data_IF_447724227407
#
_entry.id   IF_447724227407
#
_cell.length_a   1.000
_cell.length_b   1.000
_cell.length_c   1.000
_cell.angle_alpha   90.00
_cell.angle_beta   90.00
_cell.angle_gamma   90.00
#
_symmetry.space_group_name_H-M   'P 1'
#
loop_
_entity.id
_entity.type
_entity.pdbx_description
1 polymer ?
#
# COMPACT_ATOMS: atom_id res chain seq x y z
N UNK A 1 -22.16 -20.20 4.10
CA UNK A 1 -21.24 -19.96 5.42
C UNK A 1 -20.52 -18.41 4.31
N UNK A 2 -19.70 -17.58 4.82
CA UNK A 2 -18.97 -16.72 4.35
C UNK A 2 -17.67 -17.17 4.39
N UNK A 3 -16.83 -17.53 3.06
CA UNK A 3 -16.03 -17.92 2.66
C UNK A 3 -14.39 -16.97 3.14
N UNK A 4 -13.73 -17.65 4.25
CA UNK A 4 -12.51 -17.02 4.00
C UNK A 4 -11.86 -16.09 3.31
N UNK A 5 -11.71 -14.58 3.71
CA UNK A 5 -10.45 -13.62 3.08
C UNK A 5 -9.42 -14.06 2.74
N UNK A 6 -8.83 -15.14 3.62
CA UNK A 6 -7.58 -15.43 3.73
C UNK A 6 -6.81 -16.30 4.92
N UNK A 7 -5.83 -16.92 5.18
CA UNK A 7 -5.27 -17.57 6.64
C UNK A 7 -4.22 -16.70 6.87
N UNK A 8 -3.95 -16.28 8.41
CA UNK A 8 -2.76 -16.35 9.14
C UNK A 8 -2.13 -17.56 8.95
N UNK A 9 -0.64 -17.43 9.27
CA UNK A 9 0.29 -18.18 8.58
C UNK A 9 1.35 -18.07 9.53
N UNK A 10 1.94 -18.63 10.14
CA UNK A 10 3.73 -18.28 11.15
C UNK A 10 4.60 -18.96 9.97
N UNK A 11 5.68 -18.52 9.02
CA UNK A 11 6.11 -18.69 8.28
C UNK A 11 7.71 -18.94 8.96
N UNK A 12 8.49 -20.47 8.80
CA UNK A 12 10.07 -20.51 8.97
C UNK A 12 10.77 -19.79 8.10
N UNK A 13 11.58 -19.02 8.55
CA UNK A 13 12.71 -18.24 7.52
C UNK A 13 13.88 -19.06 7.84
N UNK A 14 15.03 -18.85 6.71
CA UNK A 14 15.86 -19.45 6.70
C UNK A 14 16.66 -18.09 6.58
N UNK A 15 17.94 -18.75 7.51
CA UNK A 15 19.33 -17.58 7.11
C UNK A 15 19.01 -16.83 8.44
N UNK A 16 19.91 -15.68 8.58
CA UNK A 16 19.82 -15.07 10.00
C UNK A 16 19.15 -13.77 10.16
N UNK A 17 18.08 -14.24 10.56
CA UNK A 17 16.35 -13.23 11.06
C UNK A 17 17.09 -11.95 12.22
N UNK A 18 16.61 -10.78 11.56
CA UNK A 18 16.86 -9.53 12.83
C UNK A 18 15.96 -10.02 14.35
N UNK A 19 17.33 -9.68 14.69
CA UNK A 19 16.69 -9.74 16.29
C UNK A 19 15.44 -9.02 16.73
N UNK A 20 14.75 -9.70 17.75
CA UNK A 20 13.09 -8.63 18.04
C UNK A 20 13.77 -6.95 17.89
N UNK A 21 12.92 -6.23 17.41
CA UNK A 21 12.98 -4.76 17.40
C UNK A 21 11.68 -3.40 16.68
N UNK A 22 11.79 -2.58 17.28
CA UNK A 22 10.68 -1.53 16.64
C UNK A 22 11.27 -0.53 16.13
N UNK A 23 10.67 0.40 15.49
CA UNK A 23 10.90 1.65 14.90
C UNK A 23 12.08 1.70 13.54
N UNK A 24 12.49 0.57 13.14
CA UNK A 24 12.79 -0.16 11.92
C UNK A 24 12.35 0.42 10.59
N UNK A 25 13.30 0.66 9.46
CA UNK A 25 12.30 0.81 8.49
C UNK A 25 12.59 -0.52 7.42
N UNK A 26 11.84 -0.47 6.78
CA UNK A 26 11.74 -1.77 5.66
C UNK A 26 11.27 -0.43 4.39
N UNK A 27 12.38 -1.27 3.03
CA UNK A 27 11.39 -0.95 1.51
C UNK A 27 11.50 -2.33 1.01
N UNK A 28 10.77 -2.50 -0.20
CA UNK A 28 10.63 -3.42 -0.96
C UNK A 28 10.76 -3.03 -2.49
N UNK A 29 11.51 -4.46 -3.05
CA UNK A 29 11.89 -3.74 -4.37
C UNK A 29 11.55 -5.35 -4.89
N UNK A 30 10.64 -5.31 -5.85
CA UNK A 30 9.65 -6.68 -6.20
C UNK A 30 9.59 -8.17 -5.05
N UNK A 31 10.25 -8.88 -5.06
CA UNK A 31 10.61 -9.94 -3.88
C UNK A 31 11.20 -9.75 -3.36
N UNK A 32 12.05 -8.27 -2.81
CA UNK A 32 13.08 -8.57 -2.05
C UNK A 32 12.49 -7.15 -1.06
N UNK A 33 12.94 -7.42 -0.09
CA UNK A 33 12.58 -6.10 1.24
C UNK A 33 13.81 -6.00 1.99
N UNK A 34 14.32 -4.96 2.57
CA UNK A 34 15.49 -4.30 2.61
C UNK A 34 15.12 -3.55 4.22
N UNK A 35 15.44 -3.89 5.35
CA UNK A 35 15.34 -3.80 6.64
C UNK A 35 16.63 -2.97 6.91
N UNK A 36 16.43 -1.35 7.78
CA UNK A 36 17.32 -1.20 8.84
C UNK A 36 17.26 -0.88 9.59
N UNK A 37 18.13 -0.72 10.91
CA UNK A 37 17.93 -0.16 11.95
C UNK A 37 16.64 -0.17 12.66
N UNK A 38 16.46 0.44 13.63
CA UNK A 38 15.51 0.31 14.77
C UNK A 38 15.83 0.20 16.25
N UNK A 39 15.31 0.02 17.29
CA UNK A 39 15.95 -0.15 18.82
C UNK A 39 15.30 -1.66 19.34
N UNK A 40 16.23 -2.46 19.94
CA UNK A 40 15.83 -3.61 20.89
C UNK A 40 16.13 -3.45 21.80
N UNK A 41 15.00 -3.69 22.67
CA UNK A 41 15.08 -3.65 24.28
C UNK A 41 15.41 -4.86 24.61
N UNK A 42 16.32 -6.08 24.34
CA UNK A 42 16.59 -7.05 24.60
C UNK A 42 18.61 -7.07 24.38
N UNK A 43 18.81 -6.20 25.74
CA UNK A 43 20.20 -6.33 26.47
C UNK A 43 20.51 -7.33 27.70
N UNK A 44 21.45 -8.29 27.44
CA UNK A 44 21.35 -9.15 28.40
C UNK A 44 21.93 -8.73 29.97
N UNK A 45 22.64 -7.47 29.49
CA UNK A 45 23.29 -6.37 31.11
C UNK A 45 22.63 -5.18 31.59
N UNK A 46 22.23 -4.51 31.07
CA UNK A 46 21.30 -3.83 30.86
C UNK A 46 19.83 -3.11 29.98
N UNK A 47 18.78 -2.56 31.39
CA UNK A 47 17.48 -2.45 30.67
C UNK A 47 17.60 -1.22 29.86
N UNK A 48 18.75 -1.17 28.95
CA UNK A 48 18.58 0.06 28.29
C UNK A 48 18.50 -0.48 26.81
N UNK A 49 17.69 0.49 25.83
CA UNK A 49 17.34 0.04 24.59
C UNK A 49 18.66 0.57 23.46
N UNK A 50 19.19 -0.63 22.12
CA UNK A 50 19.69 -0.37 22.12
C UNK A 50 19.40 -0.28 20.73
N UNK A 51 20.13 1.31 20.12
CA UNK A 51 19.74 1.23 18.60
C UNK A 51 20.59 0.89 17.77
N UNK A 52 20.33 0.34 16.65
CA UNK A 52 20.41 -0.41 15.60
C UNK A 52 20.98 0.28 14.45
N UNK A 53 21.89 -0.40 13.64
CA UNK A 53 22.49 0.27 12.08
C UNK A 53 22.86 -0.89 11.31
N UNK A 54 22.04 -2.14 12.09
CA UNK A 54 22.62 -3.60 10.71
C UNK A 54 21.40 -3.59 9.46
N UNK A 55 21.91 -4.04 8.77
CA UNK A 55 21.21 -4.13 7.48
C UNK A 55 20.69 -5.75 7.08
N UNK A 56 19.43 -5.63 6.84
CA UNK A 56 19.28 -7.10 6.09
C UNK A 56 18.21 -7.24 4.86
N UNK A 57 18.40 -8.10 4.12
CA UNK A 57 17.84 -8.19 3.14
C UNK A 57 16.80 -9.64 3.26
N UNK A 58 15.40 -9.67 3.22
CA UNK A 58 15.04 -10.63 2.73
C UNK A 58 14.46 -10.98 1.63
N UNK A 59 14.54 -12.25 1.36
CA UNK A 59 14.10 -12.78 0.07
C UNK A 59 12.37 -13.54 0.03
N UNK A 60 12.08 -13.38 -0.97
CA UNK A 60 10.79 -14.12 -0.58
C UNK A 60 10.44 -14.77 -1.92
N UNK A 61 10.80 -16.07 -1.67
CA UNK A 61 9.96 -16.87 -2.92
C UNK A 61 9.08 -18.04 -2.88
N UNK A 62 8.91 -18.49 -3.88
CA UNK A 62 7.33 -19.20 -3.66
C UNK A 62 7.63 -20.61 -2.72
N UNK A 63 9.23 -21.19 -2.29
CA UNK A 63 9.26 -22.28 -1.41
C UNK A 63 9.80 -22.05 0.00
N UNK A 64 10.28 -20.54 -0.48
CA UNK A 64 11.09 -20.54 1.12
C UNK A 64 11.04 -18.72 1.25
N UNK A 65 11.52 -18.38 2.65
CA UNK A 65 11.73 -17.11 2.89
C UNK A 65 12.97 -17.04 3.54
N UNK A 66 13.75 -16.27 3.08
CA UNK A 66 15.26 -15.58 3.55
C UNK A 66 15.80 -14.66 4.11
N UNK A 67 16.38 -14.67 5.11
CA UNK A 67 17.11 -13.86 5.90
C UNK A 67 18.49 -13.61 5.55
N UNK A 68 19.28 -12.35 5.46
CA UNK A 68 20.47 -12.44 4.98
C UNK A 68 21.23 -10.85 6.01
N UNK A 69 22.29 -11.04 6.00
CA UNK A 69 22.79 -10.08 6.64
C UNK A 69 23.89 -8.98 5.45
N UNK A 70 22.91 -7.74 5.05
CA UNK A 70 23.65 -7.68 3.98
C UNK A 70 25.01 -6.68 4.20
N UNK A 71 26.29 -6.84 3.42
CA UNK A 71 27.74 -6.33 3.87
C UNK A 71 27.32 -4.82 3.47
N UNK A 72 27.98 -4.36 4.57
CA UNK A 72 28.14 -2.29 4.34
C UNK A 72 29.30 -2.03 4.30
N UNK A 73 29.33 -1.39 3.40
CA UNK A 73 30.39 -0.79 2.73
C UNK A 73 30.41 0.98 2.54
N UNK A 74 31.12 1.76 2.58
CA UNK A 74 31.32 3.45 2.25
C UNK A 74 30.42 3.58 3.60
N UNK A 75 30.26 4.98 3.79
CA UNK A 75 29.50 5.74 4.80
C UNK A 75 28.64 5.33 5.32
N UNK A 76 28.21 4.00 6.34
CA UNK A 76 27.04 3.50 6.52
C UNK A 76 26.56 4.33 7.38
N UNK A 77 25.01 4.42 7.34
CA UNK A 77 24.40 5.34 8.28
C UNK A 77 24.87 5.02 10.24
N UNK A 78 24.24 5.84 10.93
CA UNK A 78 24.56 5.62 12.48
C UNK A 78 23.47 4.85 13.02
N UNK A 79 23.23 4.47 13.71
CA UNK A 79 22.33 3.33 14.70
C UNK A 79 21.23 4.46 14.94
N UNK A 80 20.03 3.90 14.41
CA UNK A 80 18.63 4.95 14.65
C UNK A 80 17.64 4.04 14.45
N UNK A 81 16.37 4.81 15.42
CA UNK A 81 14.81 4.61 15.04
C UNK A 81 13.91 5.90 14.66
N UNK A 82 13.15 5.43 13.86
CA UNK A 82 12.08 6.71 13.61
C UNK A 82 12.39 7.20 12.32
N UNK A 83 13.11 6.63 12.08
CA UNK A 83 13.71 6.79 9.94
C UNK A 83 12.91 6.20 8.81
N UNK A 84 13.14 6.21 7.94
CA UNK A 84 12.60 6.26 6.77
C UNK A 84 13.44 5.81 5.67
N UNK A 85 12.90 4.59 5.01
CA UNK A 85 13.67 4.24 3.80
C UNK A 85 12.90 3.68 2.68
N UNK A 86 13.09 4.64 1.49
CA UNK A 86 13.10 4.70 0.46
C UNK A 86 13.31 3.62 -0.70
N UNK A 87 12.79 2.97 -1.63
CA UNK A 87 13.54 2.55 -3.14
C UNK A 87 13.08 3.53 -4.27
N UNK A 88 14.07 3.78 -4.67
CA UNK A 88 13.87 4.75 -6.12
C UNK A 88 14.93 4.33 -7.05
N UNK A 89 14.92 3.58 -8.67
CA UNK A 89 15.57 3.58 -9.18
C UNK A 89 16.85 2.31 -8.96
N UNK A 90 16.24 1.53 -7.90
CA UNK A 90 17.00 0.49 -7.84
C UNK A 90 18.70 0.92 -6.47
N UNK A 91 18.15 2.34 -6.08
CA UNK A 91 18.68 2.60 -4.81
C UNK A 91 17.90 3.07 -3.50
N UNK A 92 18.56 2.57 -2.78
CA UNK A 92 17.60 2.86 -1.35
C UNK A 92 18.53 4.33 -0.39
N UNK A 93 17.02 5.10 -0.46
CA UNK A 93 17.32 6.46 0.57
C UNK A 93 16.77 6.62 1.81
N UNK A 94 18.05 6.77 2.34
CA UNK A 94 17.49 6.42 4.08
C UNK A 94 17.40 8.41 4.61
N UNK A 95 16.88 8.43 5.20
CA UNK A 95 16.96 9.95 6.22
C UNK A 95 15.93 9.87 7.09
N UNK A 96 16.74 10.87 7.73
CA UNK A 96 15.65 11.04 9.54
C UNK A 96 16.11 10.23 10.96
N UNK A 97 15.28 10.19 11.54
CA UNK A 97 15.53 9.61 13.22
C UNK A 97 16.12 10.01 13.95
N UNK A 98 16.18 9.19 15.04
CA UNK A 98 17.26 9.43 16.46
C UNK A 98 18.28 8.15 16.83
N UNK A 99 19.08 8.80 17.16
CA UNK A 99 20.36 7.73 18.24
C UNK A 99 20.20 7.53 19.41
N UNK A 100 19.70 8.05 19.83
CA UNK A 100 19.20 8.39 21.29
C UNK A 100 17.98 9.18 21.88
N UNK A 101 17.24 8.15 22.64
CA UNK A 101 16.00 9.13 23.40
C UNK A 101 16.39 10.42 23.97
N UNK A 102 17.85 10.79 24.38
CA UNK A 102 18.16 11.47 25.35
C UNK A 102 19.01 12.61 24.52
N UNK A 103 19.25 12.28 22.87
CA UNK A 103 19.93 13.27 22.28
C UNK A 103 19.01 14.11 21.49
N UNK A 104 17.70 14.07 21.94
CA UNK A 104 16.36 15.37 21.14
C UNK A 104 17.43 15.55 19.93
N UNK A 105 18.20 15.47 19.16
CA UNK A 105 18.41 15.96 18.04
C UNK A 105 18.33 14.37 16.65
N UNK A 106 17.21 15.20 15.80
CA UNK A 106 16.97 14.38 14.51
C UNK A 106 18.42 13.95 13.37
N UNK A 107 18.93 12.94 13.39
CA UNK A 107 20.30 12.17 12.59
C UNK A 107 20.01 13.28 11.70
N UNK A 108 21.08 14.25 10.87
CA UNK A 108 20.94 15.13 9.52
C UNK A 108 21.84 14.14 8.54
N UNK A 109 21.20 14.69 7.14
CA UNK A 109 21.62 13.74 6.16
C UNK A 109 20.78 12.71 5.26
N UNK A 110 21.06 12.81 3.81
CA UNK A 110 20.14 12.12 3.41
C UNK A 110 21.38 10.49 2.50
N UNK A 111 21.13 9.49 3.00
CA UNK A 111 21.49 8.16 2.98
C UNK A 111 21.27 7.51 1.85
N UNK A 112 22.56 7.04 0.83
CA UNK A 112 21.76 6.68 -0.42
C UNK A 112 22.68 5.16 -0.33
N UNK A 113 22.07 4.31 -0.51
CA UNK A 113 22.46 2.84 -0.61
C UNK A 113 22.41 2.39 -2.29
N UNK A 114 23.54 1.96 -2.88
CA UNK A 114 23.75 1.35 -4.27
C UNK A 114 23.30 -0.22 -4.33
N UNK A 115 22.05 -0.44 -4.71
CA UNK A 115 22.25 -2.30 -4.15
C UNK A 115 23.21 -3.23 -4.99
N UNK A 116 23.77 -2.55 -6.43
CA UNK A 116 24.16 -3.14 -6.95
C UNK A 116 25.59 -2.76 -6.45
N UNK A 117 26.06 -1.94 -5.97
CA UNK A 117 27.88 -1.95 -5.55
C UNK A 117 27.71 -2.43 -3.68
N UNK A 118 26.88 -2.40 -3.13
CA UNK A 118 26.63 -2.57 -2.14
C UNK A 118 27.24 -1.81 -0.66
N UNK A 119 26.70 0.11 -1.53
CA UNK A 119 28.08 0.70 -0.97
C UNK A 119 26.94 1.92 -0.41
N UNK A 120 26.81 2.28 0.62
CA UNK A 120 26.60 3.53 1.24
C UNK A 120 27.17 4.91 1.33
N UNK A 121 26.30 5.90 0.70
CA UNK A 121 26.82 6.99 0.78
C UNK A 121 26.36 8.33 1.08
N UNK A 122 26.87 9.13 1.95
CA UNK A 122 26.06 10.50 2.37
C UNK A 122 26.18 11.21 1.24
N UNK A 123 24.97 11.20 0.87
CA UNK A 123 25.10 12.51 -0.35
C UNK A 123 24.89 14.16 0.49
N UNK A 124 26.00 14.62 -0.22
CA UNK A 124 26.35 15.74 -0.20
C UNK A 124 24.68 16.87 -0.95
N UNK A 125 24.65 18.02 -0.17
CA UNK A 125 23.89 18.97 0.18
C UNK A 125 23.79 20.10 -0.44
N UNK A 126 22.48 20.53 -1.31
CA UNK A 126 22.28 21.83 -1.29
C UNK A 126 21.08 22.17 -0.85
N UNK A 127 20.72 23.39 0.00
CA UNK A 127 19.64 22.94 0.60
C UNK A 127 19.13 23.37 2.40
N UNK A 128 17.84 22.48 2.48
CA UNK A 128 17.71 22.81 3.77
C UNK A 128 17.46 21.54 4.47
N UNK A 129 18.04 20.92 5.61
CA UNK A 129 18.15 19.64 5.99
C UNK A 129 17.25 18.91 6.97
N UNK A 130 16.36 18.33 6.34
CA UNK A 130 15.36 18.21 6.99
C UNK A 130 15.63 17.29 7.98
N UNK A 131 15.25 17.50 9.57
CA UNK A 131 15.26 16.83 10.37
C UNK A 131 14.36 16.82 11.30
N UNK A 132 13.88 15.11 11.33
CA UNK A 132 12.14 14.94 11.69
C UNK A 132 12.88 13.13 11.74
N UNK A 133 11.68 12.87 12.87
CA UNK A 133 11.74 11.31 13.42
C UNK A 133 10.25 10.94 13.26
N UNK A 134 10.20 9.73 13.34
CA UNK A 134 8.66 9.35 13.36
C UNK A 134 7.82 10.18 12.47
N UNK A 135 8.43 10.34 11.21
CA UNK A 135 7.93 10.65 9.90
C UNK A 135 7.16 9.95 9.09
N UNK A 136 6.68 9.57 8.38
CA UNK A 136 6.21 9.15 6.71
C UNK A 136 6.88 9.69 5.50
N UNK A 137 7.20 8.56 4.97
CA UNK A 137 7.71 9.22 3.36
C UNK A 137 6.95 8.19 2.41
N UNK A 138 6.92 8.62 1.08
CA UNK A 138 6.42 7.82 0.23
C UNK A 138 7.17 8.11 -1.23
N UNK A 139 7.58 7.11 -2.09
CA UNK A 139 8.09 7.54 -3.41
C UNK A 139 7.34 7.48 -4.73
N UNK A 140 7.16 8.55 -5.55
CA UNK A 140 6.65 8.78 -6.91
C UNK A 140 7.25 9.44 -7.50
N UNK A 141 7.52 8.59 -8.65
CA UNK A 141 9.02 8.82 -9.98
C UNK A 141 9.71 8.98 -9.24
N UNK A 142 10.62 9.54 -9.38
CA UNK A 142 12.23 10.36 -9.10
C UNK A 142 11.89 10.76 -7.78
N UNK A 143 10.80 11.25 -6.86
CA UNK A 143 10.92 12.20 -5.66
C UNK A 143 10.38 11.40 -4.46
N UNK A 144 10.88 11.75 -3.80
CA UNK A 144 10.73 11.16 -2.34
C UNK A 144 9.78 12.28 -1.29
N UNK A 145 8.27 11.68 -1.27
CA UNK A 145 7.93 12.73 0.06
C UNK A 145 7.93 12.69 1.26
N UNK A 146 7.93 13.52 2.07
CA UNK A 146 8.29 12.77 3.37
C UNK A 146 6.98 14.00 4.27
N UNK A 147 6.49 13.74 5.16
CA UNK A 147 5.08 14.37 5.77
C UNK A 147 5.30 14.15 7.46
N UNK A 148 5.13 15.25 8.10
CA UNK A 148 4.81 15.05 9.43
C UNK A 148 6.44 14.42 10.30
N UNK A 149 5.83 14.42 11.26
CA UNK A 149 6.81 13.20 12.10
C UNK A 149 7.37 14.91 13.20
N UNK A 150 8.14 14.32 14.44
CA UNK A 150 8.54 15.40 15.06
C UNK A 150 9.90 16.45 14.70
N UNK A 151 9.73 17.43 14.10
CA UNK A 151 10.76 18.52 14.74
C UNK A 151 11.28 19.43 16.07
N UNK A 152 12.35 19.13 16.64
CA UNK A 152 12.58 19.90 17.56
C UNK A 152 11.42 19.49 19.04
N UNK A 153 10.80 18.27 19.03
CA UNK A 153 9.93 18.05 19.48
C UNK A 153 8.82 18.12 19.61
N UNK A 154 8.18 18.99 18.42
CA UNK A 154 6.36 19.33 17.82
C UNK A 154 6.49 18.64 16.47
N UNK A 155 5.01 18.39 17.07
CA UNK A 155 4.61 17.56 15.12
C UNK A 155 4.75 18.21 14.36
N UNK A 156 5.00 18.42 12.90
CA UNK A 156 4.60 19.39 11.85
C UNK A 156 3.49 18.75 11.10
N UNK A 157 3.37 19.69 10.17
CA UNK A 157 2.20 19.14 8.55
C UNK A 157 3.21 19.45 7.39
N UNK A 158 3.98 19.79 7.83
CA UNK A 158 5.13 20.07 6.65
C UNK A 158 5.25 18.60 5.52
N UNK A 159 4.78 19.24 4.40
CA UNK A 159 5.61 18.22 3.27
C UNK A 159 6.31 18.91 2.41
N UNK A 160 7.64 18.08 2.66
CA UNK A 160 8.86 17.83 1.99
C UNK A 160 8.87 17.17 0.99
N UNK A 161 9.70 17.34 -0.14
CA UNK A 161 9.91 16.76 -1.36
C UNK A 161 12.17 16.23 -1.61
N UNK A 162 11.97 15.28 -1.65
CA UNK A 162 13.66 15.45 -2.24
C UNK A 162 13.32 14.37 -3.73
N UNK A 163 14.12 15.23 -4.37
CA UNK A 163 14.05 14.89 -5.91
C UNK A 163 15.74 13.91 -5.93
N UNK A 164 15.61 13.23 -6.22
CA UNK A 164 17.14 11.85 -6.14
C UNK A 164 18.12 12.37 -7.06
N UNK A 165 17.35 12.99 -8.42
CA UNK A 165 18.29 13.09 -9.33
C UNK A 165 18.85 14.56 -9.40
N UNK A 166 18.64 15.77 -8.35
CA UNK A 166 19.11 16.91 -7.73
C UNK A 166 19.38 16.97 -6.38
N UNK A 167 19.52 16.21 -6.26
CA UNK A 167 19.95 15.79 -4.72
C UNK A 167 19.50 17.08 -3.89
N UNK A 168 18.38 17.55 -4.28
CA UNK A 168 17.72 18.93 -3.25
C UNK A 168 16.49 18.69 -2.79
N UNK A 169 16.51 18.88 -1.38
CA UNK A 169 15.13 18.83 -0.93
C UNK A 169 13.94 20.35 -0.83
N UNK A 170 12.62 20.32 -0.93
CA UNK A 170 11.82 21.40 -1.91
C UNK A 170 10.95 21.35 -0.81
N UNK A 171 10.04 22.24 -0.28
CA UNK A 171 9.18 22.26 0.29
C UNK A 171 7.40 22.16 -0.44
N UNK A 172 6.95 22.00 -0.10
CA UNK A 172 5.57 21.05 -1.42
C UNK A 172 4.57 21.92 -0.69
N UNK A 173 4.18 22.81 -1.58
CA UNK A 173 2.71 23.82 -1.47
C UNK A 173 1.53 22.59 -1.59
N UNK A 174 0.73 22.57 -0.74
CA UNK A 174 -0.22 21.71 -1.21
C UNK A 174 -1.82 22.62 -0.77
N UNK A 175 -2.62 22.55 -1.18
CA UNK A 175 -4.11 22.96 -1.02
C UNK A 175 -5.07 22.28 -0.63
N UNK A 176 -6.15 22.01 -0.55
CA UNK A 176 -7.26 21.69 -0.15
C UNK A 176 -7.52 21.09 1.56
N UNK A 177 -7.92 20.11 1.78
CA UNK A 177 -8.53 20.02 2.58
C UNK A 177 -7.14 19.38 3.70
N UNK A 178 -5.76 20.04 4.25
CA UNK A 178 -5.13 19.94 4.79
C UNK A 178 -4.87 18.63 5.58
N UNK A 179 -4.49 17.81 6.52
CA UNK A 179 -4.20 17.24 8.04
C UNK A 179 -3.43 17.65 8.44
N UNK A 180 -3.76 17.73 9.66
CA UNK A 180 -3.26 18.52 10.78
C UNK A 180 -1.96 17.49 10.95
N UNK A 181 -1.05 18.64 12.10
CA UNK A 181 0.62 17.91 11.96
C UNK A 181 0.27 16.87 13.11
N UNK A 182 0.98 16.07 12.87
CA UNK A 182 0.84 14.50 13.06
C UNK A 182 2.06 13.74 12.80
N UNK A 183 2.52 12.16 14.03
CA UNK A 183 3.65 11.35 13.81
C UNK A 183 3.00 10.03 13.61
N UNK A 184 3.90 9.18 13.32
CA UNK A 184 3.89 7.98 13.47
C UNK A 184 1.89 7.39 12.13
N UNK A 185 2.00 8.10 11.39
CA UNK A 185 1.10 8.06 10.52
C UNK A 185 1.46 7.07 9.32
N UNK A 186 0.78 6.29 8.32
CA UNK A 186 1.16 5.76 7.36
C UNK A 186 0.94 6.14 6.45
N UNK A 187 1.06 5.88 4.94
CA UNK A 187 0.49 5.98 3.66
C UNK A 187 0.68 4.70 3.21
N UNK A 188 -0.17 4.50 2.40
CA UNK A 188 -0.57 3.61 0.88
C UNK A 188 -0.23 4.44 -0.07
N UNK A 189 0.34 4.29 -1.59
CA UNK A 189 0.55 4.83 -2.43
C UNK A 189 0.05 3.73 -3.06
N UNK A 190 -1.23 4.82 -4.61
CA UNK A 190 -1.94 4.00 -5.54
C UNK A 190 -2.14 4.67 -6.27
N UNK A 191 -1.57 4.41 -7.16
CA UNK A 191 -1.50 4.91 -8.59
C UNK A 191 -0.73 6.61 -8.50
N UNK A 192 -2.10 8.14 -8.41
CA UNK A 192 -1.54 8.89 -8.50
C UNK A 192 -2.01 9.58 -7.18
N UNK A 193 -2.89 8.96 -6.24
CA UNK A 193 -3.17 8.84 -5.44
C UNK A 193 -2.45 8.34 -3.94
N UNK A 194 -2.36 9.06 -2.74
CA UNK A 194 -1.66 8.65 -1.59
C UNK A 194 -2.69 9.21 -0.40
N UNK A 195 -3.24 7.59 -0.23
CA UNK A 195 -4.14 7.69 1.39
C UNK A 195 -2.86 8.20 2.44
N UNK A 196 -3.26 8.63 3.46
CA UNK A 196 -2.98 8.95 4.41
C UNK A 196 -3.88 8.24 5.73
N UNK A 197 -3.56 7.52 6.47
CA UNK A 197 -4.41 7.09 7.96
C UNK A 197 -3.75 7.46 9.41
N UNK A 198 -4.31 7.87 10.22
CA UNK A 198 -4.22 7.94 11.66
C UNK A 198 -2.74 8.62 11.76
N UNK A 199 -1.94 8.57 12.60
CA UNK A 199 -1.60 9.12 13.43
C UNK A 199 -1.46 9.95 14.88
N UNK A 200 -0.70 10.48 15.84
CA UNK A 200 -0.60 11.16 16.53
C UNK A 200 -0.76 12.58 16.76
N UNK A 201 -1.21 12.79 17.61
CA UNK A 201 -1.16 14.64 17.59
C UNK A 201 -0.24 15.25 19.18
N UNK A 202 0.08 16.29 19.14
CA UNK A 202 0.89 17.01 20.66
C UNK A 202 0.53 16.73 21.37
N UNK A 203 -1.00 16.54 21.64
CA UNK A 203 -1.51 15.68 23.15
C UNK A 203 -1.86 15.10 23.26
N UNK A 204 -0.81 13.46 22.57
CA UNK A 204 -1.35 12.03 22.52
C UNK A 204 -2.16 11.55 21.98
N UNK A 205 -3.30 12.43 21.58
CA UNK A 205 -4.64 11.93 21.10
C UNK A 205 -4.69 11.39 19.38
N UNK A 206 -5.07 9.86 19.32
CA UNK A 206 -4.88 9.56 17.86
C UNK A 206 -5.86 9.79 16.90
N UNK A 207 -5.09 9.76 15.89
CA UNK A 207 -6.13 10.37 14.42
C UNK A 207 -7.10 8.57 13.86
N UNK A 208 -7.98 9.04 13.40
CA UNK A 208 -8.80 8.09 12.37
C UNK A 208 -9.38 8.08 11.33
N UNK A 209 -8.98 9.49 10.61
CA UNK A 209 -9.05 10.80 9.71
C UNK A 209 -8.34 9.72 8.18
N UNK A 210 -9.03 10.27 7.20
CA UNK A 210 -8.38 9.29 5.86
C UNK A 210 -8.50 10.80 5.07
N UNK A 211 -7.07 10.86 4.46
CA UNK A 211 -6.63 11.65 3.89
C UNK A 211 -6.16 11.21 2.98
N UNK A 212 -6.30 11.71 1.27
CA UNK A 212 -5.79 11.80 0.35
C UNK A 212 -5.16 12.87 -0.14
N UNK A 213 -3.98 12.41 -0.52
CA UNK A 213 -3.26 13.60 -1.56
C UNK A 213 -3.32 12.95 -2.92
N UNK A 214 -3.81 13.80 -3.90
CA UNK A 214 -3.55 13.67 -5.30
C UNK A 214 -1.60 14.21 -5.77
N UNK A 215 -1.02 13.28 -6.07
CA UNK A 215 0.56 14.23 -6.14
C UNK A 215 0.45 15.03 -7.57
N UNK A 216 -0.36 14.26 -8.36
CA UNK A 216 -0.58 15.54 -9.42
C UNK A 216 -1.03 16.89 -9.35
N UNK A 217 -1.60 17.35 -9.02
CA UNK A 217 -2.33 18.33 -8.18
C UNK A 217 -2.46 18.98 -7.19
N UNK A 218 -1.60 18.17 -5.99
CA UNK A 218 -1.00 18.70 -4.95
C UNK A 218 -2.09 19.05 -3.99
N UNK A 219 -2.84 18.17 -4.44
CA UNK A 219 -4.58 18.73 -3.49
C UNK A 219 -5.25 17.67 -2.35
N UNK A 220 -5.00 18.14 -0.81
CA UNK A 220 -5.36 17.26 0.07
C UNK A 220 -7.31 17.13 0.28
N UNK A 221 -7.72 16.12 0.23
CA UNK A 221 -9.32 15.72 0.27
C UNK A 221 -9.46 14.75 1.54
N UNK A 222 -9.71 15.16 2.45
CA UNK A 222 -10.33 14.29 3.20
C UNK A 222 -11.94 13.27 3.02
N UNK A 223 -12.03 12.46 3.05
CA UNK A 223 -13.05 11.35 2.87
C UNK A 223 -13.57 11.03 3.70
N UNK A 224 -15.34 11.09 4.31
CA UNK A 224 -16.06 10.45 5.00
C UNK A 224 -15.87 8.74 4.46
N UNK A 225 -15.29 7.76 5.27
CA UNK A 225 -15.47 6.50 5.11
C UNK A 225 -16.84 5.89 5.76
N UNK A 226 -17.57 4.85 5.16
CA UNK A 226 -18.53 4.22 5.90
C UNK A 226 -17.99 2.66 6.18
N UNK A 227 -18.63 2.12 6.87
CA UNK A 227 -18.29 0.94 7.39
C UNK A 227 -17.57 0.69 8.73
N UNK A 228 -17.14 -0.48 8.62
CA UNK A 228 -16.33 -1.06 10.39
C UNK A 228 -15.00 0.08 10.40
N UNK A 229 -14.89 1.53 10.56
CA UNK A 229 -13.77 1.78 10.78
C UNK A 229 -12.99 1.47 11.98
N UNK A 230 -11.72 1.52 11.87
CA UNK A 230 -10.45 1.21 12.60
C UNK A 230 -10.60 2.22 14.00
N UNK A 231 -10.19 1.54 14.71
CA UNK A 231 -9.67 2.26 15.91
C UNK A 231 -9.04 4.04 15.59
N UNK A 232 -8.65 4.81 16.48
CA UNK A 232 -7.60 6.02 16.10
C UNK A 232 -6.18 5.32 16.49
N UNK A 233 -5.47 5.59 15.78
CA UNK A 233 -4.21 4.70 16.05
C UNK A 233 -2.50 4.95 15.37
N UNK A 234 -1.54 5.01 15.87
CA UNK A 234 -0.69 5.02 15.39
C UNK A 234 0.37 4.07 15.03
N UNK A 235 1.15 4.38 14.55
CA UNK A 235 2.53 3.37 14.47
C UNK A 235 1.67 1.53 13.91
N UNK A 236 0.72 2.09 13.03
CA UNK A 236 0.32 0.77 12.48
C UNK A 236 0.86 0.54 10.88
N UNK A 237 0.41 -0.40 10.37
CA UNK A 237 0.83 -0.44 8.51
C UNK A 237 -0.55 -0.28 8.26
N UNK A 238 -0.26 0.64 6.62
CA UNK A 238 -1.01 0.73 5.57
C UNK A 238 0.04 0.36 4.24
N UNK A 239 -1.06 -0.40 3.99
CA UNK A 239 -0.72 -1.21 2.64
C UNK A 239 -1.74 -1.63 1.39
N UNK A 240 -1.65 -1.40 0.45
CA UNK A 240 -2.33 -1.21 -1.13
C UNK A 240 -1.70 -2.49 -1.59
N UNK A 241 -2.83 -2.93 -2.18
CA UNK A 241 -3.25 -4.69 -3.14
C UNK A 241 -3.83 -4.01 -4.29
N UNK A 242 -2.83 -3.56 -5.27
CA UNK A 242 -3.28 -3.27 -6.40
C UNK A 242 -4.06 -1.79 -6.30
N UNK A 243 -4.88 -1.14 -7.46
CA UNK A 243 -6.00 -0.11 -7.02
C UNK A 243 -7.28 -0.05 -6.65
N UNK A 244 -7.32 -1.38 -5.99
CA UNK A 244 -8.75 -1.85 -5.29
C UNK A 244 -8.76 -1.71 -4.14
N UNK A 245 -7.88 -2.16 -2.94
CA UNK A 245 -7.91 -2.23 -1.75
C UNK A 245 -6.60 -1.94 -1.00
N UNK A 246 -6.95 -1.19 0.52
CA UNK A 246 -5.43 -0.90 1.09
C UNK A 246 -5.92 -1.78 2.53
N UNK A 247 -4.96 -2.41 3.04
CA UNK A 247 -5.06 -3.26 4.33
C UNK A 247 -4.10 -1.99 5.21
N UNK A 248 -4.90 -2.39 6.51
CA UNK A 248 -4.18 -1.76 7.96
C UNK A 248 -4.12 -2.76 8.95
N UNK A 249 -3.19 -3.17 9.45
CA UNK A 249 -3.01 -3.89 10.65
C UNK A 249 -2.08 -3.66 11.30
N UNK A 250 -2.35 -3.53 13.05
CA UNK A 250 -2.40 -3.33 13.90
C UNK A 250 -2.06 -1.69 14.48
N UNK A 251 -1.10 -1.06 15.36
CA UNK A 251 -0.81 0.15 15.41
C UNK A 251 -1.57 0.36 17.16
N UNK A 252 -1.11 1.13 17.83
CA UNK A 252 -1.36 2.02 18.76
C UNK A 252 -2.14 2.39 19.24
N UNK A 253 -3.50 2.18 19.94
CA UNK A 253 -4.80 3.02 20.16
C UNK A 253 -5.32 2.98 21.55
N UNK A 254 -6.13 4.00 21.90
CA UNK A 254 -6.77 4.22 22.90
C UNK A 254 -7.73 3.56 23.58
N UNK A 255 -8.20 2.17 24.28
CA UNK A 255 -9.25 1.34 24.28
C UNK A 255 -10.17 2.34 25.25
N UNK A 256 -11.53 1.75 25.10
CA UNK A 256 -12.81 2.04 25.66
C UNK A 256 -12.47 2.92 26.92
N UNK A 257 -11.80 2.10 28.00
CA UNK A 257 -11.50 2.28 29.15
C UNK A 257 -10.70 3.53 29.25
N UNK A 258 -10.09 3.95 28.46
CA UNK A 258 -8.74 5.23 28.08
C UNK A 258 -7.51 4.41 28.45
N UNK A 259 -7.37 3.37 28.61
CA UNK A 259 -5.82 2.51 28.14
C UNK A 259 -5.09 2.54 26.83
N UNK A 260 -3.89 3.05 26.74
CA UNK A 260 -2.80 2.95 25.59
C UNK A 260 -2.80 1.49 25.32
N UNK A 261 -3.01 0.86 24.36
CA UNK A 261 -2.61 -1.01 24.05
C UNK A 261 -2.22 -0.97 22.35
N UNK A 262 -1.39 -2.06 22.03
CA UNK A 262 -1.81 -2.30 20.98
C UNK A 262 -3.03 -3.18 20.34
N UNK A 263 -2.46 -3.63 19.28
CA UNK A 263 -3.97 -4.33 18.95
C UNK A 263 -2.97 -5.05 17.28
N UNK A 264 -4.01 -6.19 17.34
CA UNK A 264 -3.70 -6.98 15.87
C UNK A 264 -4.61 -6.91 14.96
N UNK A 265 -5.96 -6.18 14.94
CA UNK A 265 -6.79 -6.30 14.20
C UNK A 265 -6.22 -6.02 12.35
N UNK A 266 -6.85 -6.42 11.47
CA UNK A 266 -6.47 -6.32 10.08
C UNK A 266 -7.81 -5.42 9.41
N UNK A 267 -8.05 -4.35 9.19
CA UNK A 267 -9.49 -3.83 8.16
C UNK A 267 -8.64 -3.72 7.12
N UNK A 268 -9.85 -3.59 6.16
CA UNK A 268 -9.65 -3.46 4.83
C UNK A 268 -10.44 -2.41 3.81
N UNK A 269 -9.68 -1.67 3.07
CA UNK A 269 -10.36 0.09 2.71
C UNK A 269 -10.37 -0.30 1.48
N UNK A 270 -11.83 -0.69 0.50
CA UNK A 270 -12.15 -0.54 -0.48
C UNK A 270 -12.17 0.52 -1.25
N UNK A 271 -11.64 1.01 -2.17
CA UNK A 271 -10.50 2.09 -2.47
C UNK A 271 -11.83 2.93 -3.54
N UNK A 272 -13.03 2.04 -4.40
CA UNK A 272 -14.24 2.35 -4.72
C UNK A 272 -14.67 2.77 -4.45
N UNK A 273 -15.25 2.02 -2.89
CA UNK A 273 -16.55 2.55 -2.37
C UNK A 273 -16.20 3.33 -0.88
N UNK A 274 -14.65 3.38 -0.76
CA UNK A 274 -14.53 4.21 0.14
C UNK A 274 -15.46 3.38 1.64
N UNK A 275 -15.20 3.04 1.82
CA UNK A 275 -15.76 1.72 2.64
C UNK A 275 -14.57 0.30 3.90
N UNK A 276 -15.07 0.74 5.09
CA UNK A 276 -13.88 -0.08 5.70
C UNK A 276 -14.58 -1.34 5.96
N UNK A 277 -13.87 -2.72 5.47
CA UNK A 277 -14.51 -4.01 6.37
C UNK A 277 -13.51 -4.56 7.36
N UNK A 278 -13.97 -5.25 8.01
CA UNK A 278 -13.32 -6.53 8.61
C UNK A 278 -13.15 -7.75 7.33
N UNK A 279 -12.08 -8.14 7.46
CA UNK A 279 -11.82 -9.37 6.90
C UNK A 279 -11.73 -10.59 7.47
N UNK A 280 -12.28 -11.45 7.25
CA UNK A 280 -12.70 -13.02 8.03
C UNK A 280 -10.90 -13.59 7.11
N UNK A 281 -10.60 -13.83 8.44
CA UNK A 281 -9.06 -14.32 8.59
C UNK A 281 -9.64 -15.40 9.09
N UNK A 282 -8.90 -16.66 8.75
CA UNK A 282 -8.43 -18.16 9.85
C UNK A 282 -6.90 -18.26 10.37
N UNK A 283 -6.87 -18.86 11.35
CA UNK A 283 -5.51 -18.89 11.82
C UNK A 283 -5.41 -17.95 13.20
N UNK A 284 -3.88 -18.23 13.27
CA UNK A 284 -3.76 -17.23 15.15
C UNK A 284 -3.36 -16.41 14.31
N UNK A 285 -3.75 -15.14 14.55
CA UNK A 285 -3.27 -13.98 13.92
C UNK A 285 -1.92 -13.14 15.08
N UNK A 286 -1.10 -12.77 14.12
CA UNK A 286 0.16 -12.37 14.88
C UNK A 286 -0.15 -11.42 16.47
N UNK A 287 0.73 -11.54 17.53
CA UNK A 287 0.71 -10.77 18.59
C UNK A 287 0.05 -9.63 18.23
N UNK A 288 -0.30 -8.59 18.83
CA UNK A 288 -0.77 -7.23 19.31
C UNK A 288 0.71 -6.40 19.10
N UNK A 289 0.54 -5.33 17.93
CA UNK A 289 2.19 -4.93 17.94
C UNK A 289 1.81 -3.11 17.38
N UNK A 290 2.54 -2.72 17.44
CA UNK A 290 3.02 -1.53 17.00
C UNK A 290 4.26 -1.38 16.27
N UNK A 291 4.39 0.19 15.46
CA UNK A 291 5.93 0.17 15.05
C UNK A 291 6.84 -1.13 14.41
N UNK A 292 6.16 -1.87 13.88
CA UNK A 292 6.32 -2.80 13.04
C UNK A 292 6.26 -2.61 11.47
N UNK A 293 6.33 -3.47 10.81
CA UNK A 293 6.34 -2.89 8.83
C UNK A 293 5.61 -4.36 8.37
N UNK A 294 5.07 -3.87 7.62
CA UNK A 294 4.41 -4.92 6.71
C UNK A 294 4.23 -4.58 4.98
N UNK A 295 4.34 -5.60 4.10
CA UNK A 295 4.37 -5.44 3.06
C UNK A 295 3.35 -6.28 2.18
N UNK A 296 3.13 -6.27 0.80
CA UNK A 296 2.44 -7.00 0.13
C UNK A 296 3.24 -7.46 -0.72
N UNK A 297 3.48 -8.38 -1.43
CA UNK A 297 3.64 -9.29 -2.56
C UNK A 297 2.62 -9.25 -3.69
N UNK A 298 3.50 -9.35 -4.72
CA UNK A 298 2.64 -9.13 -5.63
C UNK A 298 2.82 -10.55 -6.60
N UNK A 299 2.85 -11.49 -6.56
CA UNK A 299 3.41 -12.72 -6.78
C UNK A 299 2.55 -12.93 -8.41
N UNK A 300 3.07 -13.09 -9.50
CA UNK A 300 2.39 -14.17 -10.57
C UNK A 300 2.10 -15.42 -10.65
N UNK A 301 2.81 -15.64 -9.62
CA UNK A 301 2.65 -17.34 -8.88
C UNK A 301 1.66 -17.05 -8.58
N UNK A 302 0.20 -18.00 -9.42
CA UNK A 302 -0.46 -18.81 -8.74
C UNK A 302 -0.59 -19.16 -7.22
N UNK A 303 -0.53 -18.70 -5.94
CA UNK A 303 -0.61 -19.11 -4.71
C UNK A 303 0.00 -18.61 -3.86
N UNK A 304 0.58 -17.97 -4.08
CA UNK A 304 1.32 -17.03 -3.14
C UNK A 304 0.69 -15.78 -1.76
N UNK A 305 -0.38 -16.47 -0.69
CA UNK A 305 -0.75 -16.00 -0.11
C UNK A 305 -0.04 -14.82 0.37
N UNK A 306 -0.51 -13.70 1.38
CA UNK A 306 -0.34 -12.86 1.65
C UNK A 306 0.48 -12.85 2.95
N UNK A 307 1.39 -12.24 3.36
CA UNK A 307 2.41 -12.19 4.73
C UNK A 307 2.19 -11.12 4.97
N UNK A 308 2.00 -10.67 6.51
CA UNK A 308 2.54 -9.86 7.77
C UNK A 308 3.55 -10.27 7.97
N UNK A 309 5.09 -9.71 7.91
CA UNK A 309 6.12 -10.25 8.52
C UNK A 309 6.12 -9.89 10.13
N UNK A 310 5.95 -11.15 10.90
CA UNK A 310 6.57 -11.30 12.07
C UNK A 310 7.47 -10.99 12.59
N UNK A 311 7.95 -10.27 13.66
CA UNK A 311 9.30 -9.95 14.23
C UNK A 311 8.99 -11.60 15.19
N UNK A 312 10.32 -12.55 14.82
CA UNK A 312 11.22 -13.51 15.13
C UNK A 312 11.26 -13.98 16.51
N UNK A 313 9.93 -14.90 17.50
CA UNK A 313 9.98 -15.21 18.67
C UNK A 313 11.55 -15.82 18.76
N UNK A 314 12.39 -15.70 19.41
CA UNK A 314 13.49 -16.21 20.02
C UNK A 314 13.35 -17.74 20.05
N UNK A 315 14.88 -18.14 19.66
CA UNK A 315 15.56 -19.62 19.58
C UNK A 315 17.18 -19.25 20.02
N UNK A 316 17.65 -19.09 21.06
CA UNK A 316 19.04 -19.47 21.49
C UNK A 316 19.46 -20.49 21.50
N UNK A 317 20.67 -20.48 20.34
CA UNK A 317 21.43 -21.75 20.48
C UNK A 317 22.90 -21.55 21.06
N UNK A 318 23.26 -21.52 21.97
CA UNK A 318 24.78 -21.74 22.28
C UNK A 318 25.84 -22.45 21.59
N UNK A 319 26.70 -22.24 20.97
CA UNK A 319 28.20 -22.34 20.69
C UNK A 319 29.32 -22.61 21.22
N UNK A 320 29.63 -23.86 21.84
CA UNK A 320 30.90 -23.74 22.31
C UNK A 320 32.26 -24.28 21.56
N UNK A 321 33.52 -23.16 21.91
CA UNK A 321 34.59 -23.65 21.07
C UNK A 321 35.22 -24.72 21.23
N UNK A 322 36.20 -24.86 20.39
CA UNK A 322 37.61 -25.55 20.75
C UNK A 322 38.34 -25.46 19.65
N UNK A 323 39.43 -24.81 19.24
CA UNK A 323 40.65 -25.35 19.60
C UNK A 323 41.75 -25.89 18.27
N UNK A 324 42.41 -25.35 18.43
CA UNK A 324 44.14 -25.32 17.79
C UNK A 324 44.60 -26.46 17.65
N UNK A 325 45.35 -26.36 16.33
CA UNK A 325 46.47 -27.14 16.22
C UNK A 325 47.72 -26.76 15.25
N UNK A 326 48.35 -26.32 15.39
CA UNK A 326 49.86 -26.11 14.27
C UNK A 326 50.11 -27.52 13.56
N UNK A 327 50.21 -27.85 12.42
CA UNK A 327 51.34 -28.46 11.92
C UNK A 327 51.69 -27.62 10.92
N UNK A 328 53.04 -27.42 11.20
CA UNK A 328 54.53 -26.88 10.13
C UNK A 328 54.67 -28.35 8.91
N UNK A 329 54.88 -28.05 7.66
CA UNK A 329 55.33 -28.55 6.95
C UNK A 329 55.58 -28.00 5.71
N UNK A 330 57.03 -28.04 5.72
CA UNK A 330 57.70 -27.18 4.35
C UNK A 330 57.27 -28.84 3.44
N UNK A 331 56.62 -27.79 2.49
CA UNK A 331 55.90 -28.47 1.26
C UNK A 331 56.64 -27.87 -0.01
N UNK A 332 57.19 -28.16 -0.70
CA UNK A 332 58.04 -27.67 -2.18
C UNK A 332 57.24 -27.13 -2.92
N UNK A 333 57.68 -25.96 -3.47
CA UNK A 333 57.16 -24.57 -3.50
C UNK A 333 56.12 -24.72 -5.16
N UNK A 334 57.08 -26.05 -5.99
CA UNK A 334 56.16 -26.47 -7.51
C UNK A 334 55.49 -27.18 -7.06
N UNK A 335 55.04 -28.43 -5.71
CA UNK A 335 54.22 -28.67 -5.78
C UNK A 335 52.72 -27.79 -5.19
N UNK A 336 53.21 -26.96 -4.08
CA UNK A 336 51.83 -26.28 -3.71
C UNK A 336 51.55 -25.36 -5.16
N UNK A 337 52.62 -24.80 -6.25
CA UNK A 337 52.35 -24.06 -7.36
C UNK A 337 51.10 -25.00 -8.78
N UNK A 338 51.56 -26.34 -8.48
CA UNK A 338 51.04 -27.07 -9.52
C UNK A 338 49.68 -27.48 -8.84
N UNK A 339 49.41 -27.42 -7.62
CA UNK A 339 48.07 -27.73 -6.76
C UNK A 339 47.41 -26.70 -6.74
N UNK A 340 47.61 -25.51 -6.74
CA UNK A 340 47.47 -24.19 -7.26
C UNK A 340 46.68 -23.83 -8.09
N UNK A 341 47.53 -24.27 -9.78
CA UNK A 341 46.93 -24.59 -10.94
C UNK A 341 46.45 -25.18 -11.19
N UNK A 342 45.74 -26.61 -10.51
CA UNK A 342 45.13 -27.50 -10.67
C UNK A 342 43.53 -27.01 -10.18
N UNK A 343 43.52 -26.14 -8.92
CA UNK A 343 42.58 -25.44 -8.37
C UNK A 343 41.72 -24.45 -9.19
N UNK A 344 42.72 -23.97 -9.68
CA UNK A 344 42.04 -22.33 -10.45
C UNK A 344 41.26 -23.42 -11.78
N UNK A 345 41.72 -24.52 -12.37
CA UNK A 345 41.60 -24.69 -13.69
C UNK A 345 40.19 -25.73 -13.49
N UNK A 346 40.16 -25.92 -12.43
CA UNK A 346 39.06 -26.68 -11.82
C UNK A 346 37.58 -25.13 -11.35
N UNK A 347 37.78 -24.26 -11.21
CA UNK A 347 37.20 -23.62 -10.88
C UNK A 347 37.12 -23.09 -11.79
N UNK A 348 37.68 -22.62 -12.94
CA UNK A 348 37.09 -21.99 -14.24
C UNK A 348 36.12 -23.35 -15.09
N UNK A 349 36.58 -24.48 -14.80
CA UNK A 349 35.53 -24.92 -15.75
C UNK A 349 34.26 -25.44 -14.84
N UNK A 350 34.15 -25.21 -13.57
CA UNK A 350 32.66 -24.66 -12.62
C UNK A 350 32.08 -23.96 -13.20
N UNK A 351 33.14 -22.56 -13.54
CA UNK A 351 32.43 -21.47 -14.02
C UNK A 351 31.45 -21.38 -15.41
N UNK A 352 32.49 -21.82 -16.32
CA UNK A 352 31.90 -22.19 -17.63
C UNK A 352 30.72 -23.38 -17.30
N UNK A 353 30.56 -24.17 -16.48
CA UNK A 353 29.26 -25.15 -16.60
C UNK A 353 28.32 -23.86 -15.71
N UNK A 354 28.50 -23.29 -15.09
CA UNK A 354 27.27 -22.22 -14.34
C UNK A 354 27.17 -21.34 -15.62
N UNK A 355 27.70 -20.82 -16.14
CA UNK A 355 27.67 -19.76 -17.93
C UNK A 355 26.83 -20.41 -18.43
N UNK A 356 27.68 -22.01 -18.69
CA UNK A 356 26.25 -22.34 -19.74
C UNK A 356 24.88 -23.03 -19.12
N UNK A 357 24.89 -23.22 -17.74
CA UNK A 357 23.25 -22.99 -17.10
C UNK A 357 22.63 -22.06 -17.17
N UNK A 358 23.18 -20.82 -17.00
CA UNK A 358 22.53 -19.29 -16.81
C UNK A 358 22.10 -18.76 -18.33
N UNK A 359 22.41 -19.34 -19.25
CA UNK A 359 22.68 -19.29 -20.49
C UNK A 359 20.97 -19.83 -21.23
N UNK A 360 21.36 -21.27 -20.53
CA UNK A 360 19.96 -22.06 -20.83
C UNK A 360 18.64 -21.53 -20.17
N UNK A 361 18.79 -21.39 -18.79
CA UNK A 361 17.56 -20.63 -18.00
C UNK A 361 17.54 -19.48 -18.83
N UNK A 362 18.15 -18.38 -19.52
CA UNK A 362 17.57 -17.25 -19.87
C UNK A 362 17.17 -17.42 -21.12
N UNK A 363 17.29 -18.43 -22.04
CA UNK A 363 16.71 -18.95 -23.08
C UNK A 363 15.43 -19.36 -22.59
N UNK A 364 15.07 -20.50 -21.47
CA UNK A 364 13.92 -20.62 -21.23
C UNK A 364 13.02 -19.88 -20.92
N UNK A 365 13.85 -18.57 -20.37
CA UNK A 365 13.08 -17.26 -19.68
C UNK A 365 12.80 -16.33 -20.90
N UNK A 366 13.58 -16.05 -21.59
CA UNK A 366 12.79 -15.43 -23.02
C UNK A 366 11.72 -16.35 -23.52
N UNK A 367 11.43 -17.54 -23.85
CA UNK A 367 10.35 -18.03 -24.80
C UNK A 367 9.44 -17.89 -23.88
N UNK A 368 9.15 -18.46 -22.36
CA UNK A 368 8.51 -18.11 -21.67
C UNK A 368 7.46 -16.70 -21.64
N UNK A 369 8.27 -15.73 -21.86
CA UNK A 369 7.66 -13.84 -21.58
C UNK A 369 7.31 -13.60 -22.93
N UNK A 370 7.72 -14.51 -24.02
CA UNK A 370 7.73 -14.43 -25.32
C UNK A 370 5.92 -15.16 -25.77
N UNK A 371 5.74 -16.65 -24.90
CA UNK A 371 4.57 -17.35 -24.95
C UNK A 371 3.41 -16.32 -23.97
N UNK A 372 4.14 -15.84 -22.94
CA UNK A 372 3.19 -14.70 -22.08
C UNK A 372 2.71 -13.83 -22.89
N UNK A 373 3.34 -12.86 -23.79
CA UNK A 373 2.70 -12.06 -24.29
C UNK A 373 1.63 -12.16 -25.27
N UNK A 374 2.01 -13.62 -26.18
CA UNK A 374 1.27 -13.63 -27.07
C UNK A 374 -0.16 -13.89 -26.34
N UNK A 375 -0.31 -14.57 -25.29
CA UNK A 375 -1.32 -15.14 -24.66
C UNK A 375 -2.14 -13.52 -24.04
N UNK A 376 -1.17 -12.41 -24.07
CA UNK A 376 -2.35 -11.21 -23.77
C UNK A 376 -2.36 -10.43 -24.61
N UNK A 377 -1.59 -10.72 -25.51
CA UNK A 377 -2.59 -9.59 -26.71
C UNK A 377 -3.34 -10.61 -27.52
N UNK A 378 -3.58 -11.99 -27.39
CA UNK A 378 -4.70 -12.59 -27.65
C UNK A 378 -5.86 -12.57 -26.62
N UNK A 379 -5.85 -12.44 -25.38
CA UNK A 379 -6.62 -12.19 -24.35
C UNK A 379 -7.69 -10.38 -24.72
N UNK A 380 -6.43 -9.54 -24.95
CA UNK A 380 -6.97 -8.10 -25.19
C UNK A 380 -7.54 -8.58 -26.52
N UNK A 381 -7.28 -9.01 -27.77
CA UNK A 381 -8.40 -9.11 -28.95
C UNK A 381 -9.32 -9.39 -28.52
N UNK A 382 -9.09 -10.93 -27.72
CA UNK A 382 -11.35 -11.19 -27.85
C UNK A 382 -11.54 -10.29 -26.35
N UNK A 383 -11.03 -9.66 -25.45
CA UNK A 383 -11.93 -8.49 -24.81
C UNK A 383 -12.33 -7.31 -25.62
N UNK A 384 -11.56 -7.04 -26.65
CA UNK A 384 -12.31 -6.19 -27.52
C UNK A 384 -12.74 -6.10 -28.57
N UNK A 385 -13.15 -8.05 -29.04
CA UNK A 385 -14.35 -7.93 -29.18
C UNK A 385 -15.63 -8.64 -28.82
N UNK A 386 -15.56 -8.89 -27.14
CA UNK A 386 -16.67 -8.83 -26.73
C UNK A 386 -17.14 -7.18 -25.92
N UNK A 387 -16.40 -6.61 -25.96
CA UNK A 387 -16.88 -5.17 -25.91
C UNK A 387 -17.48 -4.29 -27.05
N UNK A 388 -17.42 -4.63 -28.55
CA UNK A 388 -17.65 -4.17 -29.55
C UNK A 388 -19.02 -5.46 -29.47
N UNK A 389 -19.45 -6.37 -29.20
CA UNK A 389 -20.57 -7.11 -29.24
C UNK A 389 -21.58 -6.49 -28.60
N UNK A 390 -20.88 -6.16 -26.93
CA UNK A 390 -21.88 -5.64 -25.95
C UNK A 390 -22.26 -4.17 -26.60
N UNK A 391 -21.43 -3.53 -27.17
CA UNK A 391 -21.80 -2.56 -27.81
C UNK A 391 -22.83 -2.31 -28.79
N UNK A 392 -22.66 -2.96 -29.50
CA UNK A 392 -23.70 -3.50 -30.50
C UNK A 392 -25.26 -3.85 -30.20
N UNK A 393 -25.15 -4.66 -29.21
CA UNK A 393 -26.45 -5.02 -28.44
C UNK A 393 -26.43 -3.64 -27.42
N UNK A 394 -26.10 -3.25 -26.81
CA UNK A 394 -26.82 -1.80 -26.58
C UNK A 394 -27.44 -1.08 -27.81
N UNK A 395 -26.45 -0.70 -28.40
CA UNK A 395 -27.36 -0.21 -29.50
C UNK A 395 -28.80 -0.56 -30.57
N UNK A 396 -28.71 -1.40 -30.12
CA UNK A 396 -29.85 -2.52 -30.75
C UNK A 396 -30.60 -2.71 -29.55
N UNK A 397 -30.86 -2.54 -28.74
CA UNK A 397 -31.60 -2.52 -27.23
C UNK A 397 -32.20 -0.82 -27.60
N UNK A 398 -31.35 0.41 -27.88
CA UNK A 398 -31.61 1.56 -27.72
C UNK A 398 -33.21 1.97 -28.99
N UNK A 399 -32.08 1.50 -29.72
CA UNK A 399 -32.98 1.64 -30.86
C UNK A 399 -34.62 0.97 -30.70
N UNK A 400 -34.86 -0.42 -30.53
CA UNK A 400 -35.91 -0.85 -30.00
C UNK A 400 -36.62 -0.09 -29.07
N UNK A 401 -36.37 0.11 -28.08
CA UNK A 401 -36.97 1.14 -26.79
C UNK A 401 -37.44 2.87 -27.92
N UNK A 402 -36.38 3.00 -28.03
CA UNK A 402 -37.13 4.30 -29.38
C UNK A 402 -38.46 4.31 -30.56
N UNK A 403 -38.02 3.03 -30.42
CA UNK A 403 -39.25 2.35 -31.19
C UNK A 403 -40.31 2.24 -30.89
N UNK A 404 -40.28 1.22 -29.66
CA UNK A 404 -41.81 1.39 -28.63
C UNK A 404 -41.63 2.42 -28.22
N UNK A 405 -40.86 3.66 -27.78
CA UNK A 405 -41.16 4.59 -27.33
C UNK A 405 -42.18 5.41 -27.94
N UNK A 406 -41.73 5.72 -29.62
CA UNK A 406 -42.66 6.34 -30.20
C UNK A 406 -44.04 5.53 -30.60
N UNK A 407 -44.15 4.21 -30.49
CA UNK A 407 -45.33 3.63 -30.84
C UNK A 407 -46.38 3.87 -30.44
N UNK A 408 -45.86 3.60 -28.41
CA UNK A 408 -46.25 4.40 -27.18
C UNK A 408 -46.72 5.37 -27.16
N UNK A 409 -45.85 6.44 -27.79
CA UNK A 409 -46.27 8.39 -27.41
C UNK A 409 -47.56 8.11 -28.94
N UNK A 410 -47.79 7.81 -29.97
CA UNK A 410 -48.83 7.56 -30.96
C UNK A 410 -50.11 7.33 -30.34
N UNK A 411 -49.91 6.25 -29.42
CA UNK A 411 -51.37 5.61 -28.88
C UNK A 411 -51.72 6.61 -27.96
N UNK A 412 -51.05 6.69 -26.96
CA UNK A 412 -51.32 7.73 -26.11
C UNK A 412 -51.69 9.29 -26.62
N UNK A 413 -51.48 9.51 -27.86
CA UNK A 413 -52.03 10.58 -28.20
C UNK A 413 -53.58 10.51 -29.23
N UNK A 414 -53.67 8.70 -29.19
CA UNK A 414 -54.89 8.92 -29.75
C UNK A 414 -55.52 8.67 -29.10
N UNK A 415 -55.02 8.26 -27.44
CA UNK A 415 -56.52 7.67 -26.28
C UNK A 415 -56.97 9.63 -26.36
N UNK A 416 -55.59 10.16 -26.43
CA UNK A 416 -55.98 12.01 -25.23
C UNK A 416 -56.98 12.44 -26.19
N UNK A 417 -56.99 12.47 -27.52
CA UNK A 417 -57.68 12.75 -28.68
C UNK A 417 -59.41 11.97 -28.87
N UNK A 418 -59.28 10.59 -28.32
CA UNK A 418 -60.61 10.25 -27.85
C UNK A 418 -61.60 10.55 -26.83
N UNK A 419 -60.30 10.71 -25.90
CA UNK A 419 -61.25 11.66 -24.17
C UNK A 419 -61.41 12.76 -24.58
N UNK A 420 -60.41 13.72 -25.33
CA UNK A 420 -60.60 14.77 -25.44
C UNK A 420 -62.36 15.04 -26.44
N UNK A 421 -62.96 14.00 -27.40
CA UNK A 421 -63.93 14.38 -28.13
C UNK A 421 -65.40 13.86 -27.29
N UNK A 422 -64.87 12.66 -26.18
CA UNK A 422 -65.39 11.89 -25.27
C UNK A 422 -66.20 13.59 -24.48
N UNK A 423 -65.58 14.47 -23.98
CA UNK A 423 -65.38 15.37 -23.11
C UNK A 423 -66.22 16.58 -23.56
N UNK A 424 -65.67 16.37 -24.72
CA UNK A 424 -66.60 17.64 -25.32
C UNK A 424 -68.27 17.29 -25.48
N UNK A 425 -68.54 15.52 -26.03
CA UNK A 425 -69.63 15.34 -25.99
C UNK A 425 -70.45 15.59 -24.75
N UNK A 426 -70.23 15.16 -23.55
CA UNK A 426 -70.31 15.00 -21.99
C UNK A 426 -70.41 16.55 -21.42
N UNK A 427 -69.95 17.53 -21.90
CA UNK A 427 -69.90 18.88 -21.94
C UNK A 427 -71.48 19.39 -22.41
N UNK A 428 -71.83 18.71 -23.71
CA UNK A 428 -72.70 19.43 -24.84
C UNK A 428 -74.23 18.71 -24.14
N UNK A 429 -74.33 17.72 -23.68
CA UNK A 429 -74.99 17.37 -22.52
C UNK A 429 -75.07 17.42 -21.84
N UNK A 430 -74.52 18.04 -20.67
CA UNK A 430 -74.50 18.22 -19.47
C UNK A 430 -75.15 20.03 -19.97
N UNK A 431 -74.90 20.55 -21.03
CA UNK A 431 -75.56 22.27 -21.39
C UNK A 431 -76.75 21.40 -22.02
N UNK A 432 -77.35 20.70 -22.55
CA UNK A 432 -78.66 20.23 -22.90
C UNK A 432 -79.61 20.07 -21.98
N UNK A 433 -78.86 19.18 -20.79
CA UNK A 433 -79.78 18.29 -19.86
C UNK A 433 -80.07 20.04 -18.65
N UNK A 434 -79.17 20.80 -18.82
CA UNK A 434 -79.46 22.37 -18.00
C UNK A 434 -80.51 22.99 -18.47
N UNK A 435 -80.34 22.96 -19.80
CA UNK A 435 -81.56 23.85 -20.68
C UNK A 435 -82.60 23.31 -20.62
N UNK A 436 -82.97 21.68 -20.26
CA UNK A 436 -84.08 21.11 -19.87
C UNK A 436 -84.68 21.25 -18.82
N UNK A 437 -83.33 21.81 -17.90
CA UNK A 437 -84.04 21.61 -16.36
C UNK A 437 -84.41 23.32 -16.12
N UNK A 438 -83.45 24.55 -16.70
CA UNK A 438 -84.07 25.67 -16.65
C UNK A 438 -85.58 25.90 -17.31
N UNK A 439 -85.44 24.50 -18.03
CA UNK A 439 -87.13 24.96 -19.06
C UNK A 439 -88.14 24.45 -18.20
N UNK A 440 -88.39 23.22 -17.20
CA UNK A 440 -88.92 22.83 -16.39
C UNK A 440 -89.06 23.48 -15.13
N UNK A 441 -87.92 24.25 -14.82
CA UNK A 441 -88.22 25.44 -13.64
C UNK A 441 -89.03 26.22 -14.25
N UNK A 442 -88.88 27.21 -15.42
CA UNK A 442 -90.07 27.69 -15.72
C UNK A 442 -91.41 27.22 -15.65
N UNK A 443 -91.17 26.57 -16.52
CA UNK A 443 -92.99 25.72 -16.20
C UNK A 443 -93.43 25.69 -15.03
N UNK A 444 -92.75 25.26 -13.78
CA UNK A 444 -93.08 24.78 -12.62
C UNK A 444 -93.61 26.57 -11.93
N UNK A 445 -92.86 27.55 -12.20
CA UNK A 445 -92.69 28.37 -11.51
C UNK A 445 -94.46 29.45 -12.52
N UNK A 446 -94.33 29.13 -13.45
CA UNK A 446 -96.01 29.60 -14.48
C UNK A 446 -97.04 28.98 -13.84
N UNK A 447 -96.92 27.49 -13.22
CA UNK A 447 -97.89 26.88 -12.16
C UNK A 447 -98.17 27.03 -10.93
N UNK A 448 -96.99 28.03 -10.41
CA UNK A 448 -96.97 28.23 -8.68
C UNK A 448 -97.88 29.74 -9.10
N UNK A 449 -98.22 30.86 -10.17
CA UNK A 449 -98.77 31.64 -10.59
C UNK A 449 -100.28 31.71 -10.32
N UNK A 450 -100.74 30.42 -10.74
CA UNK A 450 -102.26 30.66 -10.95
C UNK A 450 -102.75 29.76 -9.70
#
# INVERSE_FOLDING_TARGET
MALASGHWVAKETKGEPPSPRHGHALAVAGNIAFLFGGVSTISHEEDQPVYLNDFYMLTVSATHITWEVMPQNGVVPPAREGHTLCVVKGKLYLFGGVASPQAGECLPGVYCFDIVSLTWERLAKGGVSLRTIRHSSFAVGDNIYVYGGHQDGVPTDDLMMFNTASLNWTPVKTTGTLPSARYNQTFAVVSEQVFMFGGCAEDGCYYRDIHVLNTESLVWQRYGVKGESPLACAGQTLTAHHDKDIYLFGGKCTSQDGTVTSTNEIHKLSIAKMKWKVPLYVGIPPARRHDHTAFILHSHVPNVKYELSESPSLFSVRTDAAASAQVTAQRDFSAVRDEAMDMIHKAFSMLDGEFQKLDRERSELAQSAAALQYKREAHEAHHQQQEEELRQMLERHRAQNETWLRARAEENDKERKGLCKLRGRLKEEQGNIQKRSEHLLSIMQQFKGM
#
